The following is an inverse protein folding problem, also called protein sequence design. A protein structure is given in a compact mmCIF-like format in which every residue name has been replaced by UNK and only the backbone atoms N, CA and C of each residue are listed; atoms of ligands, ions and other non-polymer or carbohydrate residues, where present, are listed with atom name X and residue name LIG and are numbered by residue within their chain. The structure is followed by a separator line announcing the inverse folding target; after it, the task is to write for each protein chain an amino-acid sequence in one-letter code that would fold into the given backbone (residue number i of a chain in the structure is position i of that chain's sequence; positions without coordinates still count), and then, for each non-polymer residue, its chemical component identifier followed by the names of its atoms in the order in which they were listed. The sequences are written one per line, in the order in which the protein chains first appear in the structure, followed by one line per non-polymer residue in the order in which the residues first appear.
data_IF_632153996197
#
_entry.id   IF_632153996197
#
_cell.length_a   1.000
_cell.length_b   1.000
_cell.length_c   1.000
_cell.angle_alpha   90.00
_cell.angle_beta   90.00
_cell.angle_gamma   90.00
#
_symmetry.space_group_name_H-M   'P 1'
#
loop_
_entity.id
_entity.type
_entity.pdbx_description
1 polymer ?
#
# COMPACT_ATOMS: atom_id res chain seq x y z
N UNK A 1 25.60 -2.84 -8.73
CA UNK A 1 24.20 -2.33 -7.85
C UNK A 1 23.06 -3.24 -7.78
N UNK A 2 22.78 -3.95 -9.66
CA UNK A 2 21.16 -4.21 -9.73
C UNK A 2 21.65 -5.65 -9.39
N UNK A 3 22.87 -6.57 -9.31
CA UNK A 3 23.24 -7.38 -9.15
C UNK A 3 23.46 -7.97 -7.46
N UNK A 4 23.65 -6.70 -7.05
CA UNK A 4 23.83 -6.78 -5.66
C UNK A 4 22.54 -6.88 -4.49
N UNK A 5 21.57 -6.27 -5.38
CA UNK A 5 19.99 -6.36 -4.76
C UNK A 5 18.74 -7.51 -5.36
N UNK A 6 19.55 -8.09 -6.40
CA UNK A 6 18.99 -9.50 -6.82
C UNK A 6 19.73 -10.10 -5.89
N UNK A 7 20.71 -10.24 -5.52
CA UNK A 7 21.56 -11.64 -4.74
C UNK A 7 20.74 -11.47 -2.98
N UNK A 8 20.79 -9.84 -2.54
CA UNK A 8 19.76 -9.93 -1.30
C UNK A 8 18.52 -10.31 -1.15
N UNK A 9 17.58 -10.03 -2.49
CA UNK A 9 16.53 -10.40 -2.08
C UNK A 9 16.58 -12.37 -2.41
N UNK A 10 17.23 -12.82 -3.06
CA UNK A 10 17.30 -14.02 -3.23
C UNK A 10 17.50 -14.86 -2.00
N UNK A 11 18.41 -14.38 -1.17
CA UNK A 11 18.86 -14.58 0.05
C UNK A 11 17.82 -14.41 1.29
N UNK A 12 17.14 -13.47 1.08
CA UNK A 12 16.06 -12.93 1.88
C UNK A 12 14.85 -13.96 1.70
N UNK A 13 14.51 -14.55 0.72
CA UNK A 13 13.54 -15.31 -0.37
C UNK A 13 13.48 -16.94 0.41
N UNK A 14 14.59 -17.73 0.24
CA UNK A 14 15.74 -18.48 0.53
C UNK A 14 15.42 -18.70 1.97
N UNK A 15 15.88 -17.87 2.83
CA UNK A 15 15.69 -17.49 4.72
C UNK A 15 14.53 -17.95 4.75
N UNK A 16 13.28 -17.43 4.34
CA UNK A 16 12.10 -17.18 4.33
C UNK A 16 11.36 -18.68 4.58
N UNK A 17 11.87 -19.01 3.20
CA UNK A 17 11.39 -20.72 2.92
C UNK A 17 11.51 -21.85 3.70
N UNK A 18 13.12 -21.28 4.10
CA UNK A 18 13.74 -22.40 4.90
C UNK A 18 13.19 -22.33 6.63
N UNK A 19 12.69 -21.21 6.86
CA UNK A 19 12.52 -20.85 8.17
C UNK A 19 10.82 -21.89 8.43
N UNK A 20 9.73 -21.77 7.11
CA UNK A 20 8.80 -21.98 7.13
C UNK A 20 8.58 -23.51 6.70
N UNK A 21 9.42 -23.76 6.41
CA UNK A 21 10.12 -25.35 6.17
C UNK A 21 10.46 -25.95 7.88
N UNK A 22 10.86 -25.40 8.25
CA UNK A 22 11.84 -25.78 9.46
C UNK A 22 10.74 -25.81 10.70
N UNK A 23 10.01 -24.20 10.49
CA UNK A 23 8.77 -24.36 11.48
C UNK A 23 8.29 -25.71 11.42
N UNK A 24 7.51 -26.15 10.06
CA UNK A 24 6.44 -27.11 9.47
C UNK A 24 6.56 -28.33 10.00
N UNK A 25 8.79 -29.06 10.11
CA UNK A 25 9.24 -30.09 10.14
C UNK A 25 9.49 -30.58 11.85
N UNK A 26 9.00 -28.88 12.43
CA UNK A 26 9.28 -29.59 13.76
C UNK A 26 8.00 -29.22 14.75
N UNK A 27 7.34 -28.45 14.69
CA UNK A 27 5.86 -28.46 14.67
C UNK A 27 5.25 -29.54 15.14
N UNK A 28 4.95 -29.82 16.65
CA UNK A 28 3.78 -31.24 16.86
C UNK A 28 2.28 -30.61 16.30
N UNK A 29 2.32 -31.04 14.91
CA UNK A 29 0.71 -31.46 14.95
C UNK A 29 0.19 -32.20 15.62
N UNK A 30 -0.77 -31.01 16.03
CA UNK A 30 -1.91 -32.14 16.75
C UNK A 30 -2.74 -32.90 15.88
N UNK A 31 -3.71 -33.57 16.46
CA UNK A 31 -4.93 -33.87 15.33
C UNK A 31 -5.79 -32.98 15.05
N UNK A 32 -6.03 -32.73 13.64
CA UNK A 32 -6.98 -31.61 13.17
C UNK A 32 -8.47 -31.59 14.06
N UNK A 33 -8.56 -30.58 14.28
CA UNK A 33 -9.68 -30.32 15.95
C UNK A 33 -10.56 -29.15 15.32
N UNK A 34 -11.60 -29.48 15.27
CA UNK A 34 -13.04 -28.53 14.22
C UNK A 34 -12.47 -27.30 15.11
N UNK A 35 -12.33 -27.35 16.07
CA UNK A 35 -12.31 -26.05 16.85
C UNK A 35 -11.16 -25.44 17.22
N UNK A 36 -9.97 -26.00 16.69
CA UNK A 36 -8.44 -25.44 16.68
C UNK A 36 -8.58 -24.72 15.10
N UNK A 37 -9.57 -25.27 14.34
CA UNK A 37 -9.73 -24.78 12.81
C UNK A 37 -10.86 -23.58 12.83
N UNK A 38 -11.00 -23.43 13.73
CA UNK A 38 -13.04 -22.25 13.35
C UNK A 38 -11.93 -20.69 13.89
N UNK A 39 -12.39 -20.10 12.70
CA UNK A 39 -12.27 -18.30 13.61
C UNK A 39 -12.62 -18.04 14.62
N UNK A 40 -11.22 -17.44 15.22
CA UNK A 40 -11.53 -16.79 16.58
C UNK A 40 -12.58 -15.55 16.70
N UNK A 41 -13.42 -15.91 17.22
CA UNK A 41 -14.15 -14.47 18.04
C UNK A 41 -14.49 -14.56 19.59
N UNK A 42 -13.29 -14.25 19.78
CA UNK A 42 -13.54 -13.86 21.30
C UNK A 42 -13.92 -15.43 22.24
N UNK A 43 -13.71 -16.43 21.60
CA UNK A 43 -14.58 -17.57 22.16
C UNK A 43 -15.72 -17.78 21.85
N UNK A 44 -16.37 -16.91 21.09
CA UNK A 44 -17.40 -17.20 20.66
C UNK A 44 -17.98 -17.39 19.22
N UNK A 45 -18.82 -18.28 18.65
CA UNK A 45 -18.82 -18.39 17.66
C UNK A 45 -19.18 -17.19 16.44
N UNK A 46 -18.68 -17.13 15.73
CA UNK A 46 -18.84 -16.42 14.48
C UNK A 46 -20.43 -15.62 14.17
N UNK A 47 -20.70 -14.49 14.30
CA UNK A 47 -22.26 -14.22 14.16
C UNK A 47 -22.63 -13.71 12.90
N UNK A 48 -21.42 -13.69 12.11
CA UNK A 48 -21.26 -13.43 10.40
C UNK A 48 -20.17 -13.83 9.79
N UNK A 49 -20.38 -14.25 9.12
CA UNK A 49 -18.96 -14.06 7.38
C UNK A 49 -18.23 -13.34 7.88
N UNK A 50 -16.64 -12.88 7.84
CA UNK A 50 -15.74 -12.27 7.79
C UNK A 50 -16.14 -11.35 6.58
N UNK A 51 -16.58 -11.84 5.33
CA UNK A 51 -16.89 -11.04 4.23
C UNK A 51 -18.22 -10.37 4.36
N UNK A 52 -18.31 -9.30 5.19
CA UNK A 52 -19.60 -8.56 4.83
C UNK A 52 -18.86 -7.18 4.07
N UNK A 53 -19.87 -6.31 3.39
CA UNK A 53 -19.51 -5.08 2.69
C UNK A 53 -18.25 -4.51 3.96
N UNK A 54 -17.54 -3.87 3.15
CA UNK A 54 -16.75 -2.93 4.24
C UNK A 54 -17.10 -1.61 3.87
N UNK A 55 -16.35 -0.81 4.51
CA UNK A 55 -16.80 0.91 4.61
C UNK A 55 -16.13 1.57 3.85
N UNK A 56 -17.27 2.02 2.66
CA UNK A 56 -16.83 2.58 1.36
C UNK A 56 -15.84 3.51 1.49
N UNK A 57 -15.78 4.51 2.61
CA UNK A 57 -14.50 5.46 3.63
C UNK A 57 -13.08 4.97 2.77
N UNK A 58 -12.64 3.40 3.38
CA UNK A 58 -11.52 2.89 2.73
C UNK A 58 -10.82 2.70 1.35
N UNK A 59 -12.65 2.45 0.61
CA UNK A 59 -12.37 2.26 -1.06
C UNK A 59 -11.80 3.39 -1.43
N UNK A 60 -12.60 4.84 -0.82
CA UNK A 60 -12.44 6.00 -1.59
C UNK A 60 -10.52 6.78 -1.27
N UNK A 61 -10.68 6.28 -0.01
CA UNK A 61 -8.95 6.60 0.43
C UNK A 61 -8.22 5.64 -0.61
N UNK A 62 -8.41 4.43 -1.06
CA UNK A 62 -7.33 3.78 -1.92
C UNK A 62 -7.66 4.24 -3.31
N UNK A 63 -8.86 5.02 -3.51
CA UNK A 63 -8.60 5.16 -5.18
C UNK A 63 -7.68 6.69 -5.23
N UNK A 64 -8.02 7.90 -4.11
CA UNK A 64 -7.36 8.60 -4.18
C UNK A 64 -6.00 8.57 -3.69
N UNK A 65 -5.51 7.76 -2.98
CA UNK A 65 -3.84 7.10 -3.02
C UNK A 65 -3.48 6.48 -4.52
N UNK A 66 -4.73 6.07 -4.89
CA UNK A 66 -3.81 5.29 -6.79
C UNK A 66 -3.68 6.60 -7.50
N UNK A 67 -4.53 7.97 -7.30
CA UNK A 67 -3.99 8.89 -8.45
C UNK A 67 -2.83 9.56 -7.79
N UNK A 68 -2.97 9.67 -6.46
CA UNK A 68 -1.67 10.09 -5.86
C UNK A 68 0.12 9.95 -6.13
N UNK A 69 -0.19 8.21 -6.69
CA UNK A 69 1.01 7.46 -6.88
C UNK A 69 1.16 7.69 -8.33
N UNK A 70 0.12 8.24 -9.26
CA UNK A 70 0.09 8.06 -10.48
C UNK A 70 1.08 9.92 -10.82
N UNK A 71 0.29 10.80 -10.03
CA UNK A 71 1.26 12.12 -9.82
C UNK A 71 2.57 12.00 -9.39
N UNK A 72 2.67 11.21 -8.68
CA UNK A 72 3.94 11.08 -7.82
C UNK A 72 5.06 10.78 -9.16
N UNK A 73 4.85 9.70 -9.47
CA UNK A 73 5.38 9.09 -10.79
C UNK A 73 5.56 10.22 -11.90
N UNK A 74 5.24 10.62 -12.00
CA UNK A 74 4.87 12.41 -13.05
C UNK A 74 5.84 13.73 -12.53
N UNK A 75 6.40 13.35 -11.37
CA UNK A 75 6.88 14.67 -10.53
C UNK A 75 8.15 14.30 -10.51
N UNK A 76 8.60 13.01 -9.99
CA UNK A 76 10.21 12.22 -10.16
C UNK A 76 11.02 12.35 -11.53
N UNK A 77 10.43 12.23 -12.46
CA UNK A 77 11.80 12.59 -13.29
C UNK A 77 11.83 14.09 -14.15
N UNK A 78 10.76 15.25 -13.17
CA UNK A 78 11.11 16.60 -13.31
C UNK A 78 12.29 16.86 -12.78
N UNK A 79 12.82 16.03 -11.71
CA UNK A 79 13.99 16.49 -10.94
C UNK A 79 15.16 15.98 -11.85
N UNK A 80 15.50 15.23 -12.72
CA UNK A 80 16.29 15.12 -14.08
C UNK A 80 16.23 16.32 -15.33
N UNK A 81 14.58 16.59 -15.40
CA UNK A 81 14.57 17.60 -16.13
C UNK A 81 15.44 18.85 -16.57
N UNK A 82 15.34 19.40 -14.91
CA UNK A 82 15.86 20.44 -14.65
C UNK A 82 17.55 20.75 -14.64
N UNK A 83 18.20 19.78 -14.87
CA UNK A 83 19.25 19.91 -15.54
C UNK A 83 19.44 20.27 -16.93
N UNK A 84 18.63 19.63 -18.05
CA UNK A 84 18.42 19.80 -19.50
C UNK A 84 17.87 20.88 -20.04
N UNK A 85 16.95 21.38 -19.50
CA UNK A 85 15.96 22.36 -19.53
C UNK A 85 16.17 23.85 -18.98
N UNK A 86 15.43 25.15 -19.85
CA UNK A 86 15.16 26.13 -19.19
C UNK A 86 14.93 26.63 -17.62
N UNK A 87 15.39 27.28 -17.23
CA UNK A 87 15.31 27.16 -15.70
C UNK A 87 14.23 28.09 -15.81
N UNK A 88 13.84 29.14 -16.37
CA UNK A 88 12.40 29.48 -16.07
C UNK A 88 11.05 29.13 -16.52
N UNK A 89 11.03 28.39 -17.81
CA UNK A 89 9.95 27.00 -17.75
C UNK A 89 10.04 25.72 -17.44
N UNK A 90 11.01 25.18 -16.88
CA UNK A 90 11.20 24.70 -15.83
C UNK A 90 9.88 24.93 -14.23
N UNK A 91 10.59 26.13 -13.97
CA UNK A 91 9.87 26.92 -12.72
C UNK A 91 8.03 26.90 -12.68
N UNK A 92 7.90 27.63 -14.17
CA UNK A 92 6.50 27.99 -14.74
C UNK A 92 5.98 26.67 -14.71
N UNK A 93 6.17 25.51 -15.01
CA UNK A 93 5.49 24.06 -15.51
C UNK A 93 5.39 23.37 -13.65
N UNK A 94 6.87 23.67 -13.15
CA UNK A 94 6.71 22.60 -11.66
C UNK A 94 5.59 23.64 -10.62
N UNK A 95 5.77 25.06 -11.27
CA UNK A 95 4.46 25.56 -10.00
C UNK A 95 3.07 25.38 -10.60
N UNK A 96 2.91 25.87 -12.07
CA UNK A 96 1.77 24.89 -12.05
C UNK A 96 1.24 23.84 -12.37
N UNK A 97 2.29 22.21 -12.31
CA UNK A 97 1.94 21.82 -11.73
C UNK A 97 1.39 21.36 -10.34
N UNK A 98 2.21 21.54 -9.56
CA UNK A 98 1.63 21.63 -8.24
C UNK A 98 0.60 22.27 -7.71
N UNK A 99 -0.09 23.47 -8.11
CA UNK A 99 -1.01 23.97 -8.09
C UNK A 99 -2.08 23.11 -8.42
N UNK A 100 -1.99 22.57 -9.49
CA UNK A 100 -3.31 21.34 -9.76
C UNK A 100 -2.83 20.69 -8.92
N UNK A 101 -2.38 19.68 -8.16
CA UNK A 101 -2.40 18.99 -7.19
C UNK A 101 -3.12 19.93 -6.00
N UNK A 102 -2.41 20.66 -5.40
CA UNK A 102 -2.79 21.23 -4.37
C UNK A 102 -4.57 21.42 -4.18
N UNK A 103 -5.34 21.84 -5.70
CA UNK A 103 -6.38 22.40 -5.68
C UNK A 103 -7.13 20.96 -5.97
N UNK A 104 -6.74 20.05 -6.26
CA UNK A 104 -7.15 18.41 -6.39
C UNK A 104 -7.52 17.87 -5.19
N UNK A 105 -6.57 18.27 -4.10
CA UNK A 105 -6.72 17.89 -2.61
C UNK A 105 -7.52 18.47 -2.03
N UNK A 106 -7.37 19.62 -2.28
CA UNK A 106 -8.37 20.69 -1.74
C UNK A 106 -9.74 20.36 -2.10
N UNK A 107 -10.22 20.43 -3.22
CA UNK A 107 -11.46 19.33 -3.76
C UNK A 107 -12.36 18.58 -2.98
N UNK A 108 -10.66 17.47 -2.73
CA UNK A 108 -11.59 15.87 -2.19
C UNK A 108 -11.82 16.38 -0.93
N UNK A 109 -11.08 17.08 -0.33
CA UNK A 109 -10.65 17.49 1.40
C UNK A 109 -12.29 18.22 1.68
N UNK A 110 -13.05 19.01 0.53
CA UNK A 110 -14.33 19.93 0.99
C UNK A 110 -15.28 19.17 0.56
N UNK A 111 -14.94 17.97 0.06
CA UNK A 111 -15.78 16.80 -0.47
C UNK A 111 -16.09 15.88 0.87
N UNK A 112 -15.35 15.84 1.94
CA UNK A 112 -15.56 14.98 3.12
C UNK A 112 -14.83 13.36 3.03
N UNK A 113 -14.27 13.30 1.56
CA UNK A 113 -13.32 12.12 1.22
C UNK A 113 -12.60 11.75 2.28
N UNK A 114 -11.65 12.48 3.20
CA UNK A 114 -10.43 12.42 3.91
C UNK A 114 -11.40 12.12 5.46
N UNK A 115 -12.73 13.00 5.46
CA UNK A 115 -13.38 12.82 7.13
C UNK A 115 -13.64 11.53 7.47
N UNK A 116 -12.87 10.94 8.46
CA UNK A 116 -13.63 9.72 9.33
C UNK A 116 -14.84 10.01 10.06
N UNK A 117 -15.46 9.02 9.84
CA UNK A 117 -16.79 8.82 10.61
C UNK A 117 -16.51 8.37 11.67
N UNK A 118 -16.59 9.32 13.25
CA UNK A 118 -16.71 8.96 14.29
C UNK A 118 -17.72 7.71 14.62
#
# INVERSE_FOLDING_TARGET
MIMIIMTSASISMTLSVIMILLVNLIAKKMFVDREKSSPFECGFDPKSSARIPFSLQFFLIAIIFLIFDVEITLLLPMIMIMKLSNLLLFFSVMTAFILILLFGLFHEWKQGALNWAY
#
